data_IF_286007683972
#
_entry.id   IF_286007683972
#
_cell.length_a   1.000
_cell.length_b   1.000
_cell.length_c   1.000
_cell.angle_alpha   90.00
_cell.angle_beta   90.00
_cell.angle_gamma   90.00
#
_symmetry.space_group_name_H-M   'P 1'
#
loop_
_entity.id
_entity.type
_entity.pdbx_description
1 polymer ?
#
# COMPACT_ATOMS: atom_id res chain seq x y z
N UNK A 1 -41.60 43.87 26.45
CA UNK A 1 -41.42 42.63 27.11
C UNK A 1 -41.77 41.73 26.14
N UNK A 2 -41.61 41.49 25.41
CA UNK A 2 -40.55 39.70 24.86
C UNK A 2 -41.72 39.06 24.52
N UNK A 3 -42.01 37.85 23.75
CA UNK A 3 -41.11 37.37 23.01
C UNK A 3 -40.48 36.04 23.45
N UNK A 4 -40.72 34.71 22.66
CA UNK A 4 -39.92 33.68 22.91
C UNK A 4 -40.87 32.82 21.99
N UNK A 5 -40.53 32.86 20.63
CA UNK A 5 -40.57 31.95 20.10
C UNK A 5 -39.84 30.66 20.18
N UNK A 6 -40.13 29.11 20.33
CA UNK A 6 -38.80 27.98 19.44
C UNK A 6 -38.63 28.13 18.21
N UNK A 7 -38.08 29.10 17.86
CA UNK A 7 -37.17 28.69 16.47
C UNK A 7 -36.08 27.62 16.32
N UNK A 8 -36.47 26.67 16.48
CA UNK A 8 -35.79 25.09 16.04
C UNK A 8 -35.35 25.20 14.90
N UNK A 9 -33.99 25.85 14.78
CA UNK A 9 -33.27 25.59 13.50
C UNK A 9 -33.32 24.28 12.84
N UNK A 10 -33.81 23.57 11.60
CA UNK A 10 -33.76 22.15 10.87
C UNK A 10 -32.23 22.61 10.43
N UNK A 11 -31.45 21.93 11.48
CA UNK A 11 -30.11 21.46 10.65
C UNK A 11 -30.12 20.48 9.61
N UNK A 12 -30.21 21.20 8.42
CA UNK A 12 -29.78 20.47 7.23
C UNK A 12 -29.05 19.35 7.25
N UNK A 13 -28.97 18.20 7.86
CA UNK A 13 -27.88 17.10 7.92
C UNK A 13 -27.39 17.21 6.15
N UNK A 14 -27.10 17.91 5.41
CA UNK A 14 -26.56 17.83 4.04
C UNK A 14 -25.02 16.80 4.91
N UNK A 15 -25.56 15.56 4.72
CA UNK A 15 -24.60 14.54 4.24
C UNK A 15 -23.94 15.11 3.44
N UNK A 16 -22.81 15.89 3.55
CA UNK A 16 -21.35 15.73 2.46
C UNK A 16 -20.94 13.84 3.16
N UNK A 17 -21.56 12.85 2.00
CA UNK A 17 -20.87 11.86 1.84
C UNK A 17 -19.39 12.40 1.46
N UNK A 18 -18.59 12.93 2.30
CA UNK A 18 -16.95 12.63 2.08
C UNK A 18 -16.82 11.12 1.72
N UNK A 19 -16.38 10.89 0.74
CA UNK A 19 -16.13 9.47 0.31
C UNK A 19 -14.86 9.51 0.65
N UNK A 20 -14.73 8.93 2.49
CA UNK A 20 -13.65 8.88 3.08
C UNK A 20 -12.80 7.66 2.12
N UNK A 21 -11.93 7.96 1.44
CA UNK A 21 -10.90 7.30 0.51
C UNK A 21 -10.56 6.32 2.05
N UNK A 22 -10.64 5.39 1.95
CA UNK A 22 -10.20 3.86 3.17
C UNK A 22 -9.03 4.09 3.51
N UNK A 23 -8.53 3.81 5.02
CA UNK A 23 -7.18 4.06 5.12
C UNK A 23 -6.52 2.68 5.47
N UNK A 24 -5.57 2.00 4.08
CA UNK A 24 -5.71 0.26 4.59
C UNK A 24 -4.08 0.29 5.24
N UNK A 25 -4.32 -0.47 6.43
CA UNK A 25 -3.07 -1.11 7.42
C UNK A 25 -2.14 -1.90 6.76
N UNK A 26 -0.66 -1.35 7.13
CA UNK A 26 0.19 -2.00 6.47
C UNK A 26 1.54 -1.77 7.74
N UNK A 27 1.90 -2.48 8.39
CA UNK A 27 3.59 -2.82 8.88
C UNK A 27 4.41 -3.21 7.99
N UNK A 28 5.36 -2.19 8.38
CA UNK A 28 6.91 -2.15 7.52
C UNK A 28 8.01 -2.12 8.75
N UNK A 29 8.73 -3.16 7.92
CA UNK A 29 10.09 -3.32 8.86
C UNK A 29 11.24 -3.30 8.18
N UNK A 30 12.60 -2.43 8.56
CA UNK A 30 13.47 -2.57 8.36
C UNK A 30 14.49 -3.07 8.72
N UNK A 31 15.82 -3.34 8.86
CA UNK A 31 17.02 -4.86 9.19
C UNK A 31 18.29 -4.68 8.33
N UNK A 32 19.10 -4.40 8.84
CA UNK A 32 20.28 -4.75 8.31
C UNK A 32 20.65 -5.80 8.97
N UNK A 33 20.36 -7.00 8.16
CA UNK A 33 20.70 -8.27 8.83
C UNK A 33 21.86 -8.97 9.25
N UNK A 34 22.70 -8.23 8.84
CA UNK A 34 24.44 -8.70 8.65
C UNK A 34 24.85 -9.84 7.43
N UNK A 35 24.13 -11.26 7.54
CA UNK A 35 23.64 -11.90 7.07
C UNK A 35 22.60 -13.00 7.38
N UNK A 36 22.02 -13.47 6.52
CA UNK A 36 21.41 -14.44 6.60
C UNK A 36 21.67 -15.33 7.23
N UNK A 37 22.55 -16.06 7.02
CA UNK A 37 22.80 -17.27 7.32
C UNK A 37 22.72 -18.10 6.36
N UNK A 38 23.21 -19.51 6.87
CA UNK A 38 22.61 -20.87 5.87
C UNK A 38 21.73 -21.27 7.10
N UNK A 39 20.74 -22.48 6.11
CA UNK A 39 19.35 -22.56 6.15
C UNK A 39 19.80 -23.52 7.37
N UNK A 40 19.39 -23.28 8.80
CA UNK A 40 19.45 -23.93 10.19
C UNK A 40 20.59 -23.27 10.76
N UNK A 41 21.38 -22.97 10.13
CA UNK A 41 21.96 -21.55 11.70
C UNK A 41 21.33 -21.40 12.56
N UNK A 42 22.58 -21.09 13.67
CA UNK A 42 21.63 -20.29 14.67
C UNK A 42 21.34 -18.36 14.00
N UNK A 43 21.98 -18.13 13.41
CA UNK A 43 21.65 -17.35 12.84
C UNK A 43 20.74 -17.03 12.00
N UNK A 44 20.21 -17.64 10.78
CA UNK A 44 19.08 -18.26 10.26
C UNK A 44 18.02 -18.27 11.39
N UNK A 45 17.83 -19.26 12.22
CA UNK A 45 16.85 -19.57 12.93
C UNK A 45 16.21 -18.26 14.21
N UNK A 46 17.23 -17.66 14.44
CA UNK A 46 17.08 -16.58 14.90
C UNK A 46 16.43 -14.96 14.45
N UNK A 47 16.56 -14.99 13.08
CA UNK A 47 16.69 -14.24 12.07
C UNK A 47 14.80 -14.12 11.43
N UNK A 48 14.58 -15.66 11.36
CA UNK A 48 12.82 -15.88 11.26
C UNK A 48 12.43 -15.65 12.57
N UNK A 49 13.15 -16.02 13.58
CA UNK A 49 12.26 -15.60 15.21
C UNK A 49 11.71 -14.23 15.11
N UNK A 50 13.18 -13.35 15.04
CA UNK A 50 12.72 -12.03 15.45
C UNK A 50 11.93 -11.30 14.26
N UNK A 51 12.05 -11.82 12.48
CA UNK A 51 11.00 -11.16 11.88
C UNK A 51 9.57 -11.97 11.87
N UNK A 52 9.21 -12.92 12.63
CA UNK A 52 7.88 -13.99 13.06
C UNK A 52 7.51 -12.80 13.98
N UNK A 53 8.48 -12.32 15.37
CA UNK A 53 8.06 -11.50 16.39
C UNK A 53 7.54 -9.71 15.82
N UNK A 54 7.77 -9.75 14.99
CA UNK A 54 7.74 -8.24 13.94
C UNK A 54 6.55 -8.29 14.00
N UNK A 55 5.86 -9.35 12.89
CA UNK A 55 4.83 -9.72 12.32
C UNK A 55 4.63 -8.45 10.88
N UNK A 56 5.32 -8.39 10.48
CA UNK A 56 5.55 -7.15 9.76
C UNK A 56 4.75 -7.50 7.88
N UNK A 57 3.94 -6.83 7.65
CA UNK A 57 3.28 -7.51 6.00
C UNK A 57 4.60 -7.79 4.92
N UNK A 58 5.46 -6.18 5.39
CA UNK A 58 6.95 -6.03 4.48
C UNK A 58 7.67 -5.80 5.13
N UNK A 59 8.53 -6.35 5.13
CA UNK A 59 10.25 -6.45 5.47
C UNK A 59 11.20 -6.37 4.30
N UNK A 60 12.25 -4.83 4.91
CA UNK A 60 13.28 -4.54 3.81
C UNK A 60 14.12 -4.97 4.38
N UNK A 61 14.79 -5.95 3.83
CA UNK A 61 16.40 -6.73 4.28
C UNK A 61 17.83 -5.84 3.69
N UNK A 62 18.74 -5.80 4.64
CA UNK A 62 19.85 -5.02 4.05
C UNK A 62 20.93 -6.15 4.47
N UNK A 63 22.26 -6.54 3.77
CA UNK A 63 23.37 -7.36 3.81
C UNK A 63 22.99 -8.80 3.49
N UNK A 64 22.29 -8.77 2.49
CA UNK A 64 22.17 -10.16 2.02
C UNK A 64 23.15 -10.38 1.31
N UNK A 65 23.72 -11.60 1.91
CA UNK A 65 26.01 -11.86 1.25
C UNK A 65 25.68 -12.20 0.83
N UNK A 66 26.57 -12.05 -0.42
CA UNK A 66 26.84 -12.95 -1.28
C UNK A 66 25.62 -13.82 -2.46
N UNK A 67 26.40 -14.10 -3.27
CA UNK A 67 25.48 -14.55 -4.35
C UNK A 67 24.97 -16.03 -3.61
N UNK A 68 25.40 -16.84 -3.14
CA UNK A 68 24.92 -17.79 -2.53
C UNK A 68 23.54 -17.70 -1.24
N UNK A 69 23.92 -16.73 -0.52
CA UNK A 69 22.30 -16.04 0.32
C UNK A 69 21.56 -15.71 -0.37
N UNK A 70 21.97 -14.92 -1.70
CA UNK A 70 20.72 -14.69 -3.11
C UNK A 70 20.10 -16.22 -3.54
N UNK A 71 21.10 -17.23 -3.52
CA UNK A 71 20.22 -17.90 -4.01
C UNK A 71 19.13 -18.88 -2.96
N UNK A 72 19.82 -18.76 -2.00
CA UNK A 72 18.91 -19.25 -0.58
C UNK A 72 17.57 -18.66 0.16
N UNK A 73 17.94 -17.14 -0.66
CA UNK A 73 16.76 -16.28 0.04
C UNK A 73 15.34 -16.80 -0.18
N UNK A 74 14.74 -17.30 -1.27
CA UNK A 74 13.96 -18.06 -1.43
C UNK A 74 12.86 -18.63 -0.65
N UNK A 75 14.00 -19.42 -0.08
CA UNK A 75 13.96 -20.52 1.08
C UNK A 75 13.84 -19.70 2.75
N UNK A 76 14.26 -18.79 2.73
CA UNK A 76 13.97 -17.67 3.76
C UNK A 76 12.71 -17.49 3.72
N UNK A 77 12.46 -16.35 2.52
CA UNK A 77 11.04 -16.06 2.61
C UNK A 77 9.78 -16.98 2.74
N UNK A 78 10.20 -17.82 2.20
CA UNK A 78 9.37 -19.19 2.39
C UNK A 78 9.29 -19.38 3.76
N UNK A 79 10.63 -19.70 4.58
CA UNK A 79 10.62 -20.08 6.00
C UNK A 79 10.05 -18.87 6.75
N UNK A 80 9.95 -18.06 6.63
CA UNK A 80 9.81 -16.75 7.45
C UNK A 80 8.03 -16.72 7.00
N UNK A 81 7.15 -17.03 6.19
CA UNK A 81 6.06 -17.01 5.96
C UNK A 81 5.70 -16.00 4.78
N UNK A 82 6.45 -15.40 4.25
CA UNK A 82 6.36 -14.64 3.02
C UNK A 82 6.67 -15.16 1.74
N UNK A 83 4.84 -15.01 1.16
CA UNK A 83 4.44 -15.59 0.02
C UNK A 83 5.29 -15.10 -1.41
N UNK A 84 5.62 -13.72 -1.65
CA UNK A 84 6.70 -12.90 -1.87
C UNK A 84 7.53 -12.53 -1.76
N UNK A 85 9.02 -12.04 -2.40
CA UNK A 85 10.05 -11.94 -2.27
C UNK A 85 10.76 -11.39 -3.92
N UNK A 86 11.68 -9.84 -3.58
CA UNK A 86 12.39 -9.53 -4.30
C UNK A 86 13.56 -9.18 -3.74
N UNK A 87 14.66 -9.39 -4.43
CA UNK A 87 15.84 -8.84 -4.32
C UNK A 87 16.52 -8.20 -5.59
N UNK A 88 17.53 -6.82 -4.92
CA UNK A 88 18.23 -6.23 -5.56
C UNK A 88 19.26 -7.30 -7.43
N UNK A 89 18.84 -6.91 -8.46
CA UNK A 89 19.66 -7.58 -9.34
C UNK A 89 21.12 -6.85 -9.31
N UNK A 90 21.61 -6.29 -8.98
CA UNK A 90 22.69 -5.39 -8.90
C UNK A 90 22.87 -5.14 -7.24
N UNK A 91 24.57 -5.39 -7.03
CA UNK A 91 25.03 -5.03 -5.60
C UNK A 91 25.62 -3.90 -6.36
N UNK A 92 26.00 -2.56 -5.86
CA UNK A 92 26.24 -1.31 -6.12
C UNK A 92 28.07 -1.44 -6.79
N UNK A 93 28.02 -1.40 -7.71
CA UNK A 93 29.48 -1.75 -8.69
C UNK A 93 30.65 -1.17 -8.02
N UNK A 94 30.19 -0.77 -6.80
CA UNK A 94 31.46 -0.05 -5.47
C UNK A 94 31.23 -0.29 -4.34
N UNK A 95 30.46 -1.58 -4.20
CA UNK A 95 29.48 -2.31 -2.84
C UNK A 95 30.68 -3.59 -2.25
N UNK A 96 30.77 -4.26 -2.91
CA UNK A 96 31.27 -6.01 -2.74
C UNK A 96 29.96 -6.39 -2.61
N UNK A 97 30.19 -7.55 -2.55
CA UNK A 97 28.77 -8.24 -2.76
C UNK A 97 27.37 -8.21 -1.92
N UNK A 98 26.92 -7.15 -1.39
CA UNK A 98 26.11 -6.67 -0.79
C UNK A 98 24.97 -6.48 -1.39
N UNK A 99 24.19 -7.17 -1.10
CA UNK A 99 22.51 -6.78 -1.80
C UNK A 99 21.14 -6.30 -0.35
N UNK A 100 19.97 -5.87 -1.09
CA UNK A 100 19.26 -5.62 -0.79
C UNK A 100 18.42 -6.44 -1.27
N UNK A 101 17.15 -6.84 -0.41
CA UNK A 101 16.10 -7.39 -0.46
C UNK A 101 14.58 -7.13 -0.12
N UNK A 102 13.39 -7.40 -0.55
CA UNK A 102 11.94 -7.08 0.12
C UNK A 102 11.24 -8.22 0.39
N UNK A 103 10.41 -8.60 1.72
CA UNK A 103 9.66 -10.08 1.87
C UNK A 103 8.47 -8.95 1.55
N UNK A 104 7.11 -9.96 1.33
CA UNK A 104 5.87 -9.23 1.49
C UNK A 104 5.08 -10.03 1.35
N UNK A 105 3.74 -10.26 2.36
CA UNK A 105 2.61 -10.89 2.55
C UNK A 105 1.51 -10.34 0.93
N UNK A 106 1.61 -9.61 0.42
CA UNK A 106 0.95 -8.63 -0.42
C UNK A 106 1.55 -9.35 -1.87
N UNK A 107 1.39 -9.60 -3.03
CA UNK A 107 2.26 -9.52 -4.15
C UNK A 107 3.17 -8.32 -4.25
N UNK A 108 4.31 -8.54 -5.20
CA UNK A 108 5.19 -7.47 -5.41
C UNK A 108 4.78 -7.45 -7.37
N UNK A 109 3.89 -6.56 -7.64
CA UNK A 109 3.82 -5.76 -9.35
C UNK A 109 5.08 -5.54 -9.94
N UNK A 110 6.47 -5.56 -9.46
CA UNK A 110 7.17 -5.23 -9.57
C UNK A 110 8.51 -4.41 -9.14
N UNK A 111 9.77 -4.85 -9.67
CA UNK A 111 11.28 -4.41 -8.30
C UNK A 111 11.95 -3.53 -9.55
N UNK A 112 13.20 -2.83 -9.13
CA UNK A 112 14.25 -2.17 -10.04
C UNK A 112 14.88 -1.78 -8.76
N UNK A 113 16.35 -2.11 -9.37
CA UNK A 113 17.68 -1.72 -8.71
C UNK A 113 17.99 -0.68 -9.46
N UNK A 114 17.88 0.66 -8.92
CA UNK A 114 18.14 2.32 -9.65
C UNK A 114 19.67 2.67 -10.13
N UNK A 115 20.18 2.63 -11.60
CA UNK A 115 21.68 2.67 -11.77
C UNK A 115 22.35 5.17 -11.65
N UNK A 116 23.21 4.79 -11.45
CA UNK A 116 23.69 6.36 -11.57
C UNK A 116 23.17 7.00 -12.91
N UNK A 117 23.15 6.28 -13.78
CA UNK A 117 22.86 6.53 -15.48
C UNK A 117 21.78 6.99 -15.77
N UNK A 118 20.26 5.74 -14.81
CA UNK A 118 19.35 6.14 -15.37
C UNK A 118 18.64 7.00 -14.74
N UNK A 119 19.11 7.66 -13.41
CA UNK A 119 18.64 8.77 -12.15
C UNK A 119 19.06 10.11 -12.70
N UNK A 120 20.62 10.31 -13.24
CA UNK A 120 20.80 11.37 -13.56
C UNK A 120 20.88 11.70 -15.55
N UNK A 121 20.37 10.35 -16.01
CA UNK A 121 20.28 10.73 -17.56
C UNK A 121 21.44 10.86 -18.22
N UNK A 122 22.90 10.59 -17.86
CA UNK A 122 24.27 10.77 -18.13
C UNK A 122 24.85 9.06 -18.09
N UNK A 123 25.12 8.41 -19.46
CA UNK A 123 25.56 6.69 -19.22
C UNK A 123 27.05 6.94 -19.03
N UNK A 124 27.51 7.54 -18.19
CA UNK A 124 29.22 7.55 -17.26
C UNK A 124 28.68 7.53 -16.50
N UNK A 125 27.40 8.34 -15.33
CA UNK A 125 27.66 7.95 -14.14
C UNK A 125 27.54 7.04 -13.39
N UNK A 126 28.42 6.70 -12.50
CA UNK A 126 28.87 5.16 -11.26
C UNK A 126 29.48 6.28 -10.28
N UNK A 127 28.36 6.76 -9.31
CA UNK A 127 27.94 7.55 -8.38
C UNK A 127 27.51 7.00 -7.63
N UNK A 128 26.74 5.64 -7.52
CA UNK A 128 26.05 4.97 -6.62
C UNK A 128 26.87 3.69 -6.23
N UNK A 129 27.15 3.76 -4.93
CA UNK A 129 28.09 3.34 -4.60
C UNK A 129 27.56 1.48 -3.69
N UNK A 130 26.44 2.00 -3.46
CA UNK A 130 25.47 0.92 -3.12
C UNK A 130 23.66 1.17 -3.70
N UNK A 131 23.23 -0.62 -3.85
CA UNK A 131 22.02 -0.17 -4.40
C UNK A 131 21.14 1.21 -3.94
N UNK A 132 20.36 1.45 -4.78
CA UNK A 132 18.79 2.16 -4.43
C UNK A 132 17.49 0.90 -4.89
N UNK A 133 17.04 -0.35 -4.23
CA UNK A 133 16.22 -0.91 -4.46
C UNK A 133 14.87 -0.34 -4.04
N UNK A 134 13.70 -0.48 -5.80
CA UNK A 134 12.65 0.20 -5.37
C UNK A 134 11.66 -1.31 -5.81
N UNK A 135 10.72 -1.44 -4.90
CA UNK A 135 9.61 -2.84 -4.80
C UNK A 135 8.47 -2.03 -4.75
N UNK A 136 7.68 -3.02 -5.84
CA UNK A 136 5.67 -1.97 -5.65
C UNK A 136 5.34 -2.98 -5.13
N UNK A 137 4.27 -2.94 -4.11
CA UNK A 137 3.44 -4.20 -3.43
C UNK A 137 2.44 -3.65 -3.48
N UNK A 138 1.38 -4.54 -4.27
CA UNK A 138 0.07 -4.07 -3.69
C UNK A 138 -0.44 -4.44 -2.71
N UNK A 139 -0.98 -3.46 -2.10
CA UNK A 139 -1.43 -3.54 -0.59
C UNK A 139 -3.05 -4.02 -0.47
N UNK A 140 -3.77 -4.91 0.10
CA UNK A 140 -5.25 -4.92 -0.66
C UNK A 140 -5.91 -3.66 -0.12
N UNK A 141 -6.77 -3.54 -1.36
CA UNK A 141 -8.01 -2.55 -1.20
C UNK A 141 -7.12 -1.07 -1.69
N UNK A 142 -5.85 -1.17 -2.26
CA UNK A 142 -5.26 0.57 -2.24
C UNK A 142 -5.63 0.48 -3.85
N UNK A 143 -5.36 1.86 -4.20
CA UNK A 143 -6.00 2.26 -5.94
C UNK A 143 -4.66 2.18 -6.78
N UNK A 144 -3.32 2.58 -6.11
CA UNK A 144 -2.10 2.59 -6.36
C UNK A 144 -1.24 1.93 -5.77
N UNK A 145 -0.32 0.80 -5.74
CA UNK A 145 0.88 -0.23 -5.11
C UNK A 145 1.55 1.10 -4.16
N UNK A 146 1.96 0.23 -3.03
CA UNK A 146 2.86 1.28 -2.55
C UNK A 146 3.97 0.85 -2.42
N UNK A 147 4.77 2.24 -2.76
CA UNK A 147 6.18 1.68 -3.20
C UNK A 147 7.42 2.01 -1.82
N UNK A 148 7.93 0.86 -1.79
CA UNK A 148 9.21 0.34 -1.16
C UNK A 148 10.53 0.61 -1.63
N UNK A 149 11.23 1.53 -0.89
CA UNK A 149 12.45 1.92 -1.52
C UNK A 149 13.45 1.37 -0.01
N UNK A 150 14.47 0.51 -0.37
CA UNK A 150 15.45 -0.06 0.11
C UNK A 150 16.64 0.16 -0.08
N UNK A 151 17.88 0.98 0.37
CA UNK A 151 18.91 1.36 0.80
C UNK A 151 19.98 1.04 1.91
N UNK A 152 21.30 0.79 1.59
CA UNK A 152 22.07 0.24 2.39
C UNK A 152 23.43 1.16 2.45
N UNK A 153 23.51 2.28 2.56
CA UNK A 153 24.06 2.86 2.20
C UNK A 153 25.69 3.19 2.49
N UNK A 154 26.73 4.21 1.93
CA UNK A 154 28.20 4.04 2.13
C UNK A 154 28.39 4.40 3.92
N UNK A 155 28.59 3.63 4.37
CA UNK A 155 29.05 2.78 5.67
C UNK A 155 30.67 3.69 6.24
N UNK A 156 30.82 3.59 7.39
CA UNK A 156 32.11 4.45 8.18
C UNK A 156 32.26 6.10 8.01
N UNK A 157 33.26 6.49 8.37
CA UNK A 157 32.82 7.82 8.99
C UNK A 157 33.92 8.77 7.45
N UNK A 158 34.04 10.13 7.66
CA UNK A 158 35.36 11.17 6.90
C UNK A 158 34.68 11.26 5.73
N UNK A 159 35.68 12.52 5.41
CA UNK A 159 34.55 13.22 4.21
C UNK A 159 34.95 12.31 2.75
N UNK A 160 35.44 11.48 2.70
CA UNK A 160 35.21 10.43 0.90
C UNK A 160 33.74 9.82 1.35
N UNK A 161 33.80 9.16 2.69
CA UNK A 161 32.41 8.29 3.02
C UNK A 161 31.36 9.27 2.92
N UNK A 162 31.31 10.53 3.53
CA UNK A 162 30.16 11.15 3.69
C UNK A 162 30.20 11.79 2.37
N UNK A 163 30.45 12.27 1.16
CA UNK A 163 30.41 12.60 -0.26
C UNK A 163 29.84 11.34 -0.93
N UNK A 164 30.26 10.11 -0.53
CA UNK A 164 29.65 9.04 -1.26
C UNK A 164 28.36 8.96 -0.82
N UNK A 165 28.12 9.06 0.38
CA UNK A 165 26.63 9.15 1.15
C UNK A 165 25.75 9.95 0.89
N UNK A 166 26.37 11.58 1.08
CA UNK A 166 25.17 12.55 0.20
C UNK A 166 25.20 12.52 -1.32
N UNK A 167 25.87 11.83 -2.01
CA UNK A 167 25.57 11.64 -3.16
C UNK A 167 24.57 10.30 -3.62
N UNK A 168 25.12 9.43 -2.72
CA UNK A 168 23.60 8.29 -3.13
C UNK A 168 22.36 8.52 -2.91
N UNK A 169 22.28 9.75 -1.39
CA UNK A 169 20.95 10.05 -0.57
C UNK A 169 20.52 11.28 -1.97
N UNK A 170 21.15 12.26 -2.85
CA UNK A 170 20.72 12.90 -3.94
C UNK A 170 19.69 11.52 -5.29
N UNK A 171 20.66 10.67 -5.24
CA UNK A 171 20.18 9.56 -6.17
C UNK A 171 18.79 8.70 -5.81
N UNK A 172 18.92 8.85 -4.30
CA UNK A 172 17.95 8.38 -3.52
C UNK A 172 16.22 9.12 -3.93
N UNK A 173 17.04 10.31 -3.72
CA UNK A 173 15.67 11.40 -3.68
C UNK A 173 15.39 11.36 -5.13
N UNK A 174 16.17 11.53 -6.21
CA UNK A 174 15.67 11.49 -7.73
C UNK A 174 14.77 10.37 -7.90
N UNK A 175 15.79 8.97 -7.59
CA UNK A 175 14.33 7.94 -7.46
C UNK A 175 12.93 8.18 -6.77
N UNK A 176 12.96 8.57 -5.91
CA UNK A 176 11.85 8.93 -5.44
C UNK A 176 10.60 9.58 -6.09
N UNK A 177 11.67 10.95 -6.48
CA UNK A 177 11.11 11.78 -7.53
C UNK A 177 10.20 11.76 -9.05
N UNK A 178 11.25 10.64 -9.36
CA UNK A 178 10.50 10.31 -10.59
C UNK A 178 9.88 9.36 -10.34
N UNK A 179 9.53 8.44 -9.27
CA UNK A 179 8.17 7.71 -8.78
C UNK A 179 7.15 7.76 -8.85
N UNK A 180 6.84 9.52 -8.16
CA UNK A 180 6.27 10.67 -7.42
C UNK A 180 5.51 11.08 -8.83
N UNK A 181 6.69 11.35 -9.49
CA UNK A 181 5.57 12.65 -10.82
C UNK A 181 5.34 11.45 -11.72
N UNK A 182 4.76 9.84 -11.84
CA UNK A 182 4.08 9.23 -12.64
C UNK A 182 3.20 8.45 -12.13
N UNK A 183 3.50 8.88 -10.70
CA UNK A 183 2.38 7.44 -9.40
C UNK A 183 2.19 8.98 -8.61
N UNK A 184 1.78 9.99 -8.83
CA UNK A 184 0.69 10.86 -8.14
C UNK A 184 0.15 10.68 -6.94
N UNK A 185 -0.25 9.41 -7.08
CA UNK A 185 -1.60 8.92 -6.08
C UNK A 185 -0.91 8.06 -5.07
N UNK A 186 -0.22 7.43 -5.41
CA UNK A 186 0.82 6.34 -4.90
C UNK A 186 1.54 6.47 -3.68
N UNK A 187 1.33 5.98 -2.72
CA UNK A 187 2.25 6.14 -1.41
C UNK A 187 3.65 5.79 -1.47
N UNK A 188 4.36 6.29 -0.59
CA UNK A 188 5.90 5.60 -0.81
C UNK A 188 6.28 5.54 0.19
N UNK A 189 7.14 4.10 0.74
CA UNK A 189 8.14 4.33 2.20
C UNK A 189 9.41 4.14 1.45
N UNK A 190 10.20 4.68 2.29
CA UNK A 190 12.04 4.53 1.90
C UNK A 190 12.22 3.76 3.46
N UNK A 191 13.58 3.52 2.96
CA UNK A 191 14.08 2.42 4.54
C UNK A 191 15.42 1.89 4.70
N UNK A 192 15.70 1.19 5.47
CA UNK A 192 17.25 0.94 5.69
C UNK A 192 18.40 1.67 6.45
N UNK A 193 19.53 0.81 5.97
CA UNK A 193 20.77 1.33 6.92
C UNK A 193 21.20 2.59 6.03
N UNK A 194 20.99 3.65 6.89
CA UNK A 194 21.48 5.26 5.95
C UNK A 194 22.81 5.13 6.24
N UNK A 195 23.76 4.50 7.20
CA UNK A 195 24.70 4.63 8.15
C UNK A 195 25.32 5.72 8.38
N UNK A 196 24.22 6.81 8.57
CA UNK A 196 24.08 8.04 9.12
C UNK A 196 23.15 8.18 10.18
N UNK A 197 23.56 9.38 11.12
CA UNK A 197 22.37 9.56 12.41
C UNK A 197 21.87 10.70 11.91
N UNK A 198 20.85 11.17 12.45
CA UNK A 198 20.33 12.17 11.99
C UNK A 198 20.54 13.41 13.04
N UNK A 199 21.00 13.33 14.05
CA UNK A 199 21.45 14.25 15.33
C UNK A 199 22.99 14.40 15.53
N UNK A 200 23.74 13.83 14.87
CA UNK A 200 25.19 13.92 15.14
C UNK A 200 26.17 13.82 13.67
N UNK A 201 25.30 13.34 12.50
CA UNK A 201 26.24 13.82 11.44
C UNK A 201 27.16 14.93 11.45
N UNK A 202 28.23 15.43 9.63
CA UNK A 202 28.66 16.31 9.67
C UNK A 202 28.07 17.38 9.00
N UNK A 203 26.74 17.88 9.59
CA UNK A 203 25.71 18.68 9.04
C UNK A 203 26.80 19.87 8.58
N UNK A 204 26.12 20.47 7.05
CA UNK A 204 26.71 21.40 6.63
C UNK A 204 28.08 21.58 6.19
N UNK A 205 29.12 20.30 5.85
CA UNK A 205 30.40 20.16 5.29
C UNK A 205 30.12 20.51 3.67
N UNK A 206 31.24 21.33 3.59
CA UNK A 206 31.25 21.87 2.15
C UNK A 206 32.42 20.82 1.25
N UNK A 207 31.79 20.30 -0.03
CA UNK A 207 32.66 19.66 -1.03
C UNK A 207 32.60 21.02 -2.13
N UNK A 208 33.87 21.48 -2.20
CA UNK A 208 34.16 22.23 -3.66
C UNK A 208 34.62 21.66 -4.67
N UNK A 209 35.10 20.51 -4.79
CA UNK A 209 35.41 19.81 -5.19
C UNK A 209 35.11 17.81 -5.09
N UNK A 210 35.92 17.08 -6.22
CA UNK A 210 35.42 15.35 -5.81
C UNK A 210 36.56 15.19 -5.04
N UNK A 211 36.25 14.61 -3.67
CA UNK A 211 37.51 14.25 -2.71
C UNK A 211 38.48 12.96 -3.25
N UNK A 212 40.04 13.49 -2.60
CA UNK A 212 40.97 12.31 -3.24
C UNK A 212 40.65 10.65 -2.38
N UNK A 213 41.13 9.91 -2.93
CA UNK A 213 40.60 8.71 -2.38
C UNK A 213 39.08 8.06 -2.81
N UNK A 214 38.31 8.79 -3.73
CA UNK A 214 37.41 8.08 -4.38
C UNK A 214 37.31 6.76 -5.04
N UNK A 215 36.85 5.97 -5.09
CA UNK A 215 37.28 4.59 -6.23
C UNK A 215 37.59 4.80 -7.95
N UNK A 216 38.20 3.99 -8.16
CA UNK A 216 39.09 4.77 -9.79
C UNK A 216 38.19 4.80 -10.71
N UNK A 217 36.74 3.87 -10.68
CA UNK A 217 35.82 4.42 -11.97
C UNK A 217 34.76 5.13 -10.98
N UNK A 218 34.73 5.83 -10.22
CA UNK A 218 33.60 6.84 -9.17
C UNK A 218 33.84 8.47 -10.11
N UNK A 219 32.88 8.38 -10.77
CA UNK A 219 32.18 9.21 -11.56
C UNK A 219 30.66 10.14 -11.58
N UNK A 220 31.02 11.51 -11.38
CA UNK A 220 29.69 12.07 -11.07
C UNK A 220 28.71 12.06 -12.39
N UNK A 221 27.60 12.26 -12.40
CA UNK A 221 26.60 12.54 -13.89
C UNK A 221 26.70 14.01 -13.76
N UNK A 222 26.60 14.37 -14.87
CA UNK A 222 26.20 15.74 -15.29
C UNK A 222 25.99 16.44 -14.81
N UNK A 223 24.70 16.36 -13.44
CA UNK A 223 23.93 17.09 -12.93
C UNK A 223 24.12 16.91 -11.66
N UNK A 224 24.83 16.86 -11.13
CA UNK A 224 25.80 17.28 -9.73
C UNK A 224 26.82 18.28 -10.23
N UNK A 225 26.09 19.70 -9.52
CA UNK A 225 27.00 20.58 -9.55
C UNK A 225 27.91 20.86 -8.21
N UNK A 226 29.11 21.45 -8.26
CA UNK A 226 29.50 21.55 -7.16
C UNK A 226 28.69 23.44 -6.52
N UNK A 227 29.56 23.37 -5.19
CA UNK A 227 29.11 23.14 -3.93
C UNK A 227 28.25 22.35 -3.67
N UNK A 228 29.20 21.07 -3.08
CA UNK A 228 27.95 19.66 -2.61
C UNK A 228 27.95 20.14 -1.37
N UNK A 229 26.83 20.31 -0.42
CA UNK A 229 26.60 20.28 0.85
C UNK A 229 26.23 18.84 1.71
N UNK A 230 26.58 18.47 2.47
CA UNK A 230 26.49 17.17 3.33
C UNK A 230 25.19 17.72 4.03
N UNK A 231 24.10 17.32 3.53
CA UNK A 231 22.63 17.31 4.27
C UNK A 231 22.29 15.98 3.67
N UNK A 232 22.14 14.91 3.90
CA UNK A 232 21.57 13.37 3.52
C UNK A 232 20.42 13.65 3.50
N UNK A 233 19.71 13.78 4.62
CA UNK A 233 18.00 13.42 4.86
C UNK A 233 17.58 14.82 4.36
N UNK A 234 17.88 15.84 3.65
CA UNK A 234 16.90 16.62 2.95
C UNK A 234 17.18 16.39 1.93
N UNK A 235 17.47 15.68 0.99
CA UNK A 235 17.17 15.35 -0.45
C UNK A 235 15.44 14.62 -0.26
N UNK A 236 15.05 14.20 1.12
CA UNK A 236 13.83 13.69 1.33
C UNK A 236 13.13 13.95 1.59
N UNK A 237 13.38 14.93 2.80
CA UNK A 237 12.46 16.07 3.44
C UNK A 237 11.74 17.25 2.92
N UNK A 238 12.12 17.25 1.70
CA UNK A 238 12.34 18.27 0.77
C UNK A 238 10.91 18.12 -0.02
N UNK A 239 11.20 16.41 -0.49
CA UNK A 239 10.31 15.43 -1.24
C UNK A 239 8.76 15.19 -0.54
N UNK A 240 8.62 15.59 0.51
CA UNK A 240 7.70 15.99 1.58
C UNK A 240 7.74 13.95 2.42
N UNK A 241 8.91 14.02 2.07
CA UNK A 241 9.14 12.86 3.19
C UNK A 241 9.35 12.66 4.59
N UNK A 242 8.50 11.94 5.73
CA UNK A 242 8.71 12.27 7.18
C UNK A 242 9.26 10.96 7.74
N UNK A 243 9.96 11.19 8.82
CA UNK A 243 10.58 10.36 9.19
C UNK A 243 10.24 10.07 10.27
N UNK A 244 9.89 8.34 10.24
CA UNK A 244 9.58 7.91 11.70
C UNK A 244 10.61 8.26 12.63
N UNK A 245 9.73 8.40 13.74
CA UNK A 245 10.46 8.84 15.49
C UNK A 245 10.56 8.01 16.62
N UNK A 246 10.88 6.80 15.40
CA UNK A 246 11.75 4.89 15.97
C UNK A 246 12.59 4.87 17.26
N UNK A 247 11.80 4.66 18.07
CA UNK A 247 12.83 4.05 19.58
C UNK A 247 12.31 3.04 20.07
N UNK A 248 13.13 2.35 20.96
CA UNK A 248 13.23 0.97 22.04
C UNK A 248 12.54 1.17 23.10
N UNK A 249 11.20 -0.06 22.55
CA UNK A 249 10.22 0.00 23.76
C UNK A 249 10.74 0.44 25.27
N UNK A 250 9.65 1.31 26.05
CA UNK A 250 9.81 1.90 27.43
C UNK A 250 11.08 2.87 27.39
N UNK A 251 11.19 3.72 26.17
CA UNK A 251 12.00 4.55 25.79
C UNK A 251 11.39 5.75 24.89
N UNK A 252 11.54 7.20 25.72
CA UNK A 252 11.40 8.50 24.60
C UNK A 252 12.55 9.06 23.87
N UNK A 253 14.05 8.29 24.11
CA UNK A 253 15.00 8.71 23.99
C UNK A 253 16.21 7.93 23.10
N UNK A 254 15.79 6.35 23.02
CA UNK A 254 16.48 5.32 23.22
C UNK A 254 16.10 5.25 21.60
N UNK A 255 17.01 5.76 20.76
CA UNK A 255 16.48 5.75 19.38
C UNK A 255 17.28 4.56 18.79
N UNK A 256 18.66 4.16 19.36
CA UNK A 256 19.95 3.69 18.59
C UNK A 256 19.23 2.55 17.83
N UNK A 257 19.65 2.21 16.47
CA UNK A 257 19.43 1.02 15.58
C UNK A 257 20.65 0.08 15.86
N UNK A 258 21.70 0.56 16.07
CA UNK A 258 23.19 0.07 16.32
C UNK A 258 23.98 0.15 17.87
N UNK A 259 24.01 -0.71 18.35
CA UNK A 259 24.04 -0.78 19.96
C UNK A 259 25.35 -0.44 20.25
N UNK A 260 26.31 -0.96 19.21
CA UNK A 260 27.91 -0.93 19.86
C UNK A 260 28.25 0.79 19.41
N UNK A 261 27.79 1.62 18.69
CA UNK A 261 27.59 3.07 18.66
C UNK A 261 26.65 3.61 19.30
N UNK A 262 25.90 3.31 19.67
CA UNK A 262 24.31 4.13 20.32
C UNK A 262 23.99 4.95 19.40
N UNK A 263 24.32 4.71 17.71
CA UNK A 263 24.28 5.95 16.76
C UNK A 263 22.46 5.43 15.93
N UNK A 264 21.53 5.79 15.20
CA UNK A 264 20.38 5.83 15.19
C UNK A 264 20.74 5.75 13.55
N UNK A 265 21.01 4.26 12.65
CA UNK A 265 21.72 4.25 11.41
C UNK A 265 20.45 3.46 10.66
N UNK A 266 19.34 2.98 10.77
CA UNK A 266 18.42 2.36 10.03
C UNK A 266 16.71 3.33 10.13
N UNK A 267 16.54 3.61 9.74
CA UNK A 267 15.12 4.68 9.26
C UNK A 267 14.28 4.35 8.65
N UNK A 268 12.81 4.61 8.64
CA UNK A 268 11.49 4.25 7.86
C UNK A 268 11.03 5.60 7.69
N UNK A 269 10.97 6.17 6.26
CA UNK A 269 11.03 7.42 6.09
C UNK A 269 9.50 7.13 4.78
N UNK A 270 8.63 8.13 5.00
CA UNK A 270 6.90 7.81 4.69
C UNK A 270 6.51 9.26 3.98
N UNK A 271 5.76 9.12 3.15
CA UNK A 271 5.15 10.33 2.08
C UNK A 271 4.01 10.25 1.19
N UNK A 272 3.25 10.93 0.72
CA UNK A 272 2.66 10.60 -0.34
C UNK A 272 1.21 9.68 -0.13
N UNK A 273 0.96 10.32 0.84
CA UNK A 273 -0.47 9.60 1.49
C UNK A 273 -0.35 8.77 2.18
N UNK A 274 1.34 7.96 2.58
CA UNK A 274 1.00 7.22 3.68
C UNK A 274 1.02 7.64 4.86
N UNK A 275 0.52 7.43 5.98
CA UNK A 275 0.81 8.46 7.27
C UNK A 275 0.78 7.44 8.24
N UNK A 276 1.76 7.72 8.90
CA UNK A 276 2.27 6.90 10.18
C UNK A 276 0.98 6.76 11.68
N UNK A 277 1.31 5.32 12.16
CA UNK A 277 0.28 5.09 13.47
C UNK A 277 1.05 4.77 14.44
N UNK A 278 2.46 4.43 14.42
CA UNK A 278 3.25 4.28 15.37
C UNK A 278 4.54 3.10 14.78
N UNK A 279 5.43 3.63 15.53
CA UNK A 279 7.15 3.12 15.37
C UNK A 279 7.61 2.71 16.55
N UNK A 280 8.85 1.90 16.12
CA UNK A 280 9.29 1.27 17.14
C UNK A 280 10.81 0.65 16.88
N UNK A 281 11.58 0.91 17.69
CA UNK A 281 13.21 0.07 17.21
C UNK A 281 13.17 -1.37 18.44
N UNK A 282 13.11 -2.76 17.47
CA UNK A 282 12.98 -3.31 18.23
C UNK A 282 14.00 -4.11 18.81
N UNK A 283 14.23 -4.60 20.23
CA UNK A 283 15.18 -4.86 21.25
C UNK A 283 14.83 -5.71 21.67
N UNK A 284 14.93 -7.28 21.29
CA UNK A 284 14.72 -8.48 22.22
C UNK A 284 15.02 -8.34 24.20
N UNK A 285 15.86 -7.55 24.34
CA UNK A 285 16.23 -7.48 25.45
C UNK A 285 15.01 -6.39 26.75
N UNK A 286 14.95 -5.58 25.72
CA UNK A 286 13.25 -4.86 25.96
C UNK A 286 12.21 -5.25 25.94
N UNK A 287 11.50 -6.18 24.66
CA UNK A 287 10.24 -6.58 24.72
C UNK A 287 10.18 -7.74 25.64
N UNK A 288 9.10 -7.26 26.96
CA UNK A 288 8.76 -8.00 28.15
C UNK A 288 7.41 -8.09 27.46
N UNK A 289 6.95 -7.91 25.92
CA UNK A 289 5.18 -8.31 25.68
C UNK A 289 4.14 -6.82 26.37
N UNK A 290 4.42 -6.52 26.75
CA UNK A 290 3.63 -5.40 27.14
C UNK A 290 3.82 -3.98 27.48
N UNK A 291 3.04 -2.68 26.77
CA UNK A 291 3.26 -1.61 27.25
C UNK A 291 3.28 -1.25 28.65
N UNK A 292 4.65 -1.34 28.82
CA UNK A 292 4.93 -0.84 29.99
C UNK A 292 5.57 0.75 30.51
N UNK A 293 6.07 1.13 31.95
CA UNK A 293 6.45 1.94 31.98
C UNK A 293 7.69 2.63 31.88
N UNK A 294 8.35 3.83 31.28
CA UNK A 294 7.59 4.58 30.27
C UNK A 294 6.45 4.25 29.51
N UNK A 295 4.95 4.46 29.65
CA UNK A 295 3.89 4.24 28.82
C UNK A 295 4.67 4.75 27.04
N UNK A 296 4.19 4.37 25.56
CA UNK A 296 4.33 4.81 24.80
C UNK A 296 6.13 3.88 23.87
N UNK A 297 6.15 4.25 22.44
CA UNK A 297 6.64 3.43 21.74
C UNK A 297 7.01 2.07 21.71
N UNK A 298 5.67 1.55 21.73
CA UNK A 298 5.55 -0.04 22.02
C UNK A 298 4.52 -0.15 21.13
N UNK A 299 4.78 -0.74 20.08
CA UNK A 299 3.94 -1.92 18.98
C UNK A 299 3.60 -3.20 19.64
N UNK A 300 2.09 -3.28 19.32
CA UNK A 300 2.05 -4.86 19.34
C UNK A 300 2.80 -5.86 18.36
N UNK A 301 3.32 -7.16 19.01
CA UNK A 301 4.17 -8.04 18.48
C UNK A 301 3.77 -9.23 18.37
N UNK A 302 3.82 -10.22 17.40
CA UNK A 302 3.22 -11.09 17.20
C UNK A 302 4.26 -12.65 18.07
N UNK A 303 3.33 -13.41 18.64
CA UNK A 303 3.44 -14.46 19.64
C UNK A 303 4.38 -14.10 21.05
N UNK A 304 5.07 -14.74 21.99
CA UNK A 304 5.84 -14.66 22.81
C UNK A 304 7.20 -13.70 23.02
N UNK A 305 7.41 -13.33 23.66
CA UNK A 305 9.05 -12.70 23.63
C UNK A 305 10.00 -13.55 23.33
N UNK A 306 11.07 -12.84 22.75
CA UNK A 306 12.48 -13.46 22.48
C UNK A 306 13.56 -13.51 23.39
N UNK A 307 14.26 -14.28 23.70
CA UNK A 307 15.55 -14.64 24.81
C UNK A 307 16.02 -12.83 24.44
N UNK A 308 16.44 -12.51 25.66
CA UNK A 308 17.27 -10.86 25.56
C UNK A 308 18.18 -10.63 24.90
N UNK A 309 18.96 -12.12 24.37
CA UNK A 309 20.10 -11.42 23.89
C UNK A 309 20.23 -11.80 22.35
N UNK A 310 18.65 -12.61 21.50
CA UNK A 310 18.70 -12.76 20.47
C UNK A 310 18.72 -11.81 19.23
N UNK A 311 18.20 -9.94 19.55
CA UNK A 311 18.58 -9.23 18.58
C UNK A 311 19.93 -9.27 18.69
N UNK A 312 20.86 -8.90 19.68
CA UNK A 312 22.68 -8.93 19.39
C UNK A 312 23.15 -10.47 18.78
N UNK A 313 22.64 -11.47 19.09
CA UNK A 313 23.28 -12.51 18.71
C UNK A 313 22.76 -12.87 16.90
N UNK A 314 22.15 -11.93 16.73
CA UNK A 314 21.56 -12.09 15.26
C UNK A 314 22.05 -10.85 14.34
N UNK A 315 21.85 -9.73 14.84
CA UNK A 315 22.77 -8.89 13.89
C UNK A 315 23.51 -7.92 14.77
N UNK A 316 24.04 -7.03 14.13
CA UNK A 316 24.82 -5.43 15.30
C UNK A 316 24.22 -4.61 14.69
N UNK A 317 22.57 -4.68 14.00
CA UNK A 317 21.75 -3.60 13.56
C UNK A 317 20.66 -4.23 14.23
N UNK A 318 19.19 -3.16 15.53
CA UNK A 318 18.62 -3.70 15.77
C UNK A 318 17.22 -3.57 14.38
N UNK A 319 16.49 -4.04 14.14
CA UNK A 319 15.26 -3.80 13.44
C UNK A 319 14.48 -2.13 13.54
N UNK A 320 14.38 -2.00 12.49
CA UNK A 320 13.04 -0.85 12.96
C UNK A 320 11.34 -0.86 12.19
N UNK A 321 10.57 -1.02 13.31
CA UNK A 321 8.98 -1.18 12.59
C UNK A 321 8.20 -0.43 12.81
N UNK A 322 7.32 -0.03 11.78
CA UNK A 322 5.98 1.13 11.81
C UNK A 322 4.77 0.10 11.24
N UNK A 323 4.09 0.65 12.22
CA UNK A 323 2.27 0.86 11.61
C UNK A 323 2.12 1.92 10.98
N UNK A 324 1.46 1.40 9.53
CA UNK A 324 1.27 3.10 8.65
C UNK A 324 -0.16 2.57 8.14
N UNK A 325 -1.01 3.59 7.68
CA UNK A 325 -1.81 3.69 7.02
C UNK A 325 -1.63 4.05 5.47
N UNK A 326 -2.05 3.50 4.16
CA UNK A 326 -2.10 3.79 3.08
C UNK A 326 -3.40 4.13 2.45
N UNK A 327 -3.67 5.20 1.37
CA UNK A 327 -4.51 5.41 0.82
C UNK A 327 -5.10 4.25 0.14
N UNK A 328 -6.62 3.91 0.45
CA UNK A 328 -7.08 3.21 0.14
C UNK A 328 -8.14 2.96 -1.34
N UNK A 329 -8.51 2.33 -1.82
CA UNK A 329 -9.80 2.46 -2.88
C UNK A 329 -10.72 3.10 -2.13
N UNK A 330 -11.17 4.49 -2.75
CA UNK A 330 -12.43 4.60 -2.28
C UNK A 330 -13.69 2.20 -2.47
N UNK A 331 -14.01 2.19 -1.76
CA UNK A 331 -15.16 1.00 -2.30
C UNK A 331 -16.78 1.56 -2.23
N UNK A 332 -16.97 0.49 -3.58
CA UNK A 332 -18.56 0.87 -3.90
C UNK A 332 -19.56 0.57 -2.48
N UNK A 333 -19.92 1.43 -2.12
CA UNK A 333 -20.52 1.88 -1.06
C UNK A 333 -21.42 0.24 -1.04
N UNK A 334 -21.89 -0.33 -1.79
CA UNK A 334 -22.38 -1.65 -2.01
C UNK A 334 -21.84 -2.70 -2.97
N UNK A 335 -20.58 -3.23 -1.98
CA UNK A 335 -19.65 -4.18 -2.60
C UNK A 335 -19.96 -5.73 -3.06
N UNK A 336 -19.61 -5.99 -4.57
CA UNK A 336 -19.89 -6.80 -5.16
C UNK A 336 -19.36 -8.19 -4.65
N UNK A 337 -19.14 -9.93 -5.56
CA UNK A 337 -17.93 -10.34 -5.30
C UNK A 337 -16.87 -10.05 -5.68
N UNK A 338 -16.16 -9.39 -5.92
CA UNK A 338 -15.15 -8.85 -6.83
C UNK A 338 -14.55 -9.76 -7.96
N UNK A 339 -15.59 -10.42 -8.54
CA UNK A 339 -15.29 -10.68 -9.82
C UNK A 339 -15.32 -9.87 -11.02
N UNK A 340 -15.01 -10.82 -11.96
CA UNK A 340 -14.90 -9.67 -13.55
C UNK A 340 -15.97 -9.53 -14.22
N UNK A 341 -17.02 -9.26 -13.13
CA UNK A 341 -18.30 -8.51 -13.62
C UNK A 341 -18.97 -7.15 -12.94
N UNK A 342 -19.45 -6.35 -13.47
CA UNK A 342 -19.69 -5.21 -13.36
C UNK A 342 -20.83 -4.40 -14.19
N UNK A 343 -21.78 -3.57 -13.28
CA UNK A 343 -22.93 -3.39 -13.16
C UNK A 343 -22.53 -1.66 -13.17
N UNK A 344 -23.03 -1.49 -14.72
CA UNK A 344 -23.22 0.34 -14.45
C UNK A 344 -24.24 1.09 -14.58
N UNK A 345 -24.53 2.29 -13.82
CA UNK A 345 -26.37 2.95 -13.67
C UNK A 345 -26.15 4.22 -14.06
N UNK A 346 -27.15 4.72 -14.90
CA UNK A 346 -27.48 6.54 -14.86
C UNK A 346 -28.88 6.96 -15.16
N UNK A 347 -28.80 7.93 -14.16
CA UNK A 347 -30.66 8.54 -14.67
C UNK A 347 -30.37 9.57 -15.14
N UNK A 348 -30.69 9.63 -16.68
CA UNK A 348 -30.99 10.82 -17.50
C UNK A 348 -29.44 11.01 -17.84
N UNK A 349 -28.91 10.38 -17.92
CA UNK A 349 -27.24 10.29 -18.25
C UNK A 349 -26.42 9.12 -18.48
N UNK A 350 -25.23 9.27 -19.26
CA UNK A 350 -24.27 7.88 -19.25
C UNK A 350 -24.70 7.01 -18.12
N UNK A 351 -24.80 5.82 -18.29
CA UNK A 351 -24.38 4.28 -17.04
C UNK A 351 -22.66 4.59 -16.56
N UNK A 352 -22.54 5.26 -15.08
CA UNK A 352 -21.39 5.08 -14.11
C UNK A 352 -21.28 3.70 -13.34
N UNK A 353 -20.16 3.82 -13.29
CA UNK A 353 -20.10 2.43 -11.90
C UNK A 353 -18.91 2.80 -11.52
N UNK A 354 -18.48 1.75 -10.05
CA UNK A 354 -17.30 2.38 -9.54
C UNK A 354 -17.54 2.76 -8.16
N UNK A 355 -16.39 3.29 -7.44
CA UNK A 355 -16.81 3.89 -6.16
C UNK A 355 -17.83 5.28 -6.11
N UNK A 356 -18.51 5.64 -5.58
CA UNK A 356 -19.83 7.02 -5.36
C UNK A 356 -20.23 6.96 -6.41
N UNK A 357 -20.40 6.29 -7.46
CA UNK A 357 -20.82 6.21 -8.54
C UNK A 357 -22.07 4.95 -8.21
N UNK A 358 -22.31 4.58 -7.46
CA UNK A 358 -23.23 3.32 -6.81
C UNK A 358 -24.67 3.77 -6.05
N UNK A 359 -24.57 4.79 -5.77
CA UNK A 359 -26.07 5.74 -5.65
C UNK A 359 -26.59 7.10 -6.53
N UNK A 360 -27.81 6.40 -7.18
CA UNK A 360 -28.54 7.62 -7.94
C UNK A 360 -29.75 7.90 -7.81
N UNK A 361 -30.28 9.54 -7.48
CA UNK A 361 -31.87 9.92 -7.50
C UNK A 361 -32.34 9.82 -9.09
N UNK A 362 -33.43 9.67 -9.11
CA UNK A 362 -34.55 9.75 -9.83
C UNK A 362 -35.83 10.14 -9.57
N UNK A 363 -36.58 10.73 -10.57
CA UNK A 363 -37.91 11.27 -10.62
C UNK A 363 -39.35 10.41 -11.45
N UNK A 364 -40.26 10.35 -11.37
CA UNK A 364 -41.15 9.89 -12.58
C UNK A 364 -40.82 10.60 -13.61
N UNK A 365 -40.72 9.87 -14.65
CA UNK A 365 -40.45 10.22 -16.19
C UNK A 365 -39.63 10.27 -16.23
N UNK A 366 -38.17 9.88 -15.59
CA UNK A 366 -36.59 9.76 -15.83
C UNK A 366 -36.70 8.57 -16.58
N UNK A 367 -35.15 8.58 -17.10
CA UNK A 367 -34.60 7.28 -17.96
C UNK A 367 -33.60 6.37 -16.90
N UNK A 368 -33.81 4.95 -16.55
CA UNK A 368 -33.05 4.53 -15.32
C UNK A 368 -32.04 3.88 -16.51
N UNK A 369 -30.74 4.01 -16.73
CA UNK A 369 -29.98 3.36 -18.08
C UNK A 369 -29.62 1.92 -16.71
N UNK A 370 -29.52 0.75 -17.18
CA UNK A 370 -28.49 -0.31 -16.45
C UNK A 370 -28.10 -1.00 -17.52
N UNK A 371 -26.82 -0.38 -17.26
CA UNK A 371 -25.37 -1.31 -18.29
C UNK A 371 -24.87 -2.82 -17.19
N UNK A 372 -24.89 -4.21 -17.54
CA UNK A 372 -23.59 -5.13 -17.04
C UNK A 372 -22.30 -5.79 -18.54
N UNK A 373 -21.45 -5.74 -17.56
CA UNK A 373 -20.35 -6.08 -18.36
C UNK A 373 -19.54 -7.02 -17.73
N UNK A 374 -18.85 -8.15 -18.75
CA UNK A 374 -17.54 -8.77 -18.29
C UNK A 374 -16.19 -8.22 -18.83
N UNK A 375 -15.67 -6.98 -18.11
CA UNK A 375 -14.41 -6.40 -18.48
C UNK A 375 -13.06 -7.74 -18.91
N UNK A 376 -12.84 -8.17 -18.44
CA UNK A 376 -11.96 -9.40 -18.83
C UNK A 376 -12.13 -10.45 -19.65
N UNK A 377 -13.20 -10.36 -19.36
CA UNK A 377 -13.61 -11.19 -20.35
C UNK A 377 -14.25 -12.64 -19.71
N UNK A 378 -13.90 -12.76 -18.66
CA UNK A 378 -14.23 -14.08 -17.89
C UNK A 378 -15.79 -14.65 -18.25
N UNK A 379 -16.70 -13.73 -18.22
CA UNK A 379 -18.52 -14.57 -17.86
C UNK A 379 -18.85 -13.88 -19.51
N UNK A 380 -17.77 -13.55 -20.23
CA UNK A 380 -18.69 -13.63 -21.93
C UNK A 380 -19.23 -15.37 -22.20
N UNK A 381 -20.35 -15.16 -22.89
CA UNK A 381 -20.64 -16.40 -23.03
C UNK A 381 -21.37 -17.07 -22.08
N UNK A 382 -21.28 -16.42 -20.84
CA UNK A 382 -22.25 -16.87 -19.67
C UNK A 382 -23.65 -16.72 -19.25
N UNK A 383 -24.29 -17.35 -18.96
CA UNK A 383 -26.24 -16.97 -18.89
C UNK A 383 -25.82 -15.28 -17.43
N UNK A 384 -26.27 -14.58 -17.84
CA UNK A 384 -26.79 -12.78 -17.04
C UNK A 384 -27.99 -12.32 -16.36
N UNK A 385 -28.03 -11.74 -15.32
CA UNK A 385 -29.04 -11.01 -15.16
C UNK A 385 -29.17 -10.18 -13.83
N UNK A 386 -29.87 -8.99 -14.39
CA UNK A 386 -30.27 -8.04 -13.74
C UNK A 386 -31.35 -8.34 -12.55
N UNK A 387 -30.77 -8.07 -11.61
CA UNK A 387 -31.86 -8.17 -9.70
C UNK A 387 -32.02 -6.69 -9.11
N UNK A 388 -33.33 -6.43 -8.93
CA UNK A 388 -33.66 -5.53 -8.49
C UNK A 388 -34.71 -5.95 -6.79
N UNK A 389 -34.46 -4.68 -6.32
CA UNK A 389 -35.76 -5.10 -5.02
C UNK A 389 -35.65 -3.53 -4.33
N UNK A 390 -37.04 -3.39 -4.28
CA UNK A 390 -37.41 -2.34 -3.68
C UNK A 390 -37.91 -2.14 -2.22
N UNK A 391 -37.42 -0.94 -1.93
CA UNK A 391 -37.64 -0.69 -0.35
C UNK A 391 -38.23 0.91 0.08
N UNK A 392 -38.55 1.23 1.24
CA UNK A 392 -39.14 2.47 1.66
C UNK A 392 -37.68 3.15 1.50
N UNK A 393 -38.06 5.12 0.98
CA UNK A 393 -37.20 5.61 1.19
C UNK A 393 -37.55 6.86 2.15
N UNK A 394 -36.64 7.41 3.17
CA UNK A 394 -35.07 6.88 3.35
C UNK A 394 -35.20 5.39 4.01
N UNK A 395 -34.44 4.58 3.48
CA UNK A 395 -34.42 3.08 3.98
C UNK A 395 -32.89 2.61 4.04
N UNK A 396 -32.86 1.21 4.85
CA UNK A 396 -31.57 0.25 4.51
C UNK A 396 -32.23 -0.74 3.84
N UNK A 397 -31.21 -0.81 2.68
CA UNK A 397 -31.33 -1.80 1.14
C UNK A 397 -31.34 -3.44 1.78
N UNK A 398 -31.98 -3.98 0.97
CA UNK A 398 -32.05 -5.82 1.69
C UNK A 398 -30.61 -5.87 1.26
N UNK A 399 -30.48 -7.32 2.09
CA UNK A 399 -28.91 -7.59 2.36
C UNK A 399 -28.98 -9.52 1.76
N UNK A 400 -28.84 -10.63 1.03
CA UNK A 400 -28.65 -11.57 0.51
C UNK A 400 -27.73 -12.64 1.60
N UNK A 401 -27.59 -13.75 1.76
CA UNK A 401 -27.07 -14.59 2.87
C UNK A 401 -25.75 -15.32 1.87
N UNK A 402 -25.09 -14.39 0.76
CA UNK A 402 -24.01 -14.44 0.48
C UNK A 402 -23.38 -13.32 0.14
N UNK A 403 -22.02 -13.68 0.53
CA UNK A 403 -21.18 -12.17 0.84
C UNK A 403 -21.20 -11.48 -1.21
N UNK A 404 -21.58 -9.91 -1.18
CA UNK A 404 -21.60 -9.05 -1.88
C UNK A 404 -23.04 -9.40 -2.83
N UNK A 405 -24.16 -9.67 -1.95
CA UNK A 405 -25.33 -9.60 -2.30
C UNK A 405 -26.38 -9.11 -1.69
N UNK A 406 -26.93 -8.14 -2.47
CA UNK A 406 -27.68 -7.06 -1.99
C UNK A 406 -29.07 -6.59 -2.25
N UNK A 407 -29.93 -8.08 -2.05
CA UNK A 407 -31.62 -8.23 -2.35
C UNK A 407 -31.07 -9.91 -1.51
N UNK A 408 -32.70 -9.72 -1.13
CA UNK A 408 -33.33 -11.21 -0.51
C UNK A 408 -33.81 -12.38 -1.87
N UNK A 409 -32.72 -13.25 -2.04
CA UNK A 409 -33.68 -13.98 -2.39
C UNK A 409 -34.74 -14.83 -2.31
N UNK A 410 -34.95 -14.62 -0.90
CA UNK A 410 -36.87 -14.91 -0.31
C UNK A 410 -37.84 -13.80 -0.34
N UNK A 411 -37.20 -12.80 -0.87
CA UNK A 411 -38.09 -11.56 -0.11
C UNK A 411 -38.98 -10.70 -0.95
N UNK A 412 -39.01 -11.43 -2.49
CA UNK A 412 -39.06 -10.92 -3.03
C UNK A 412 -38.73 -9.97 -4.29
N UNK A 413 -37.45 -9.95 -4.48
CA UNK A 413 -36.24 -9.53 -5.67
C UNK A 413 -37.13 -9.82 -6.98
N UNK A 414 -37.05 -9.07 -7.97
CA UNK A 414 -37.59 -9.42 -9.44
C UNK A 414 -36.49 -9.42 -10.19
N UNK A 415 -36.69 -9.99 -11.37
CA UNK A 415 -35.64 -9.86 -12.46
C UNK A 415 -35.95 -8.72 -13.18
N UNK A 416 -35.09 -8.02 -14.02
CA UNK A 416 -35.28 -7.09 -14.84
C UNK A 416 -35.00 -7.80 -16.22
N UNK A 417 -35.52 -8.08 -16.91
CA UNK A 417 -35.40 -8.25 -18.09
C UNK A 417 -35.35 -7.86 -19.06
N UNK A 418 -34.74 -8.13 -20.26
CA UNK A 418 -33.65 -7.32 -21.93
C UNK A 418 -34.97 -6.51 -22.26
N UNK A 419 -36.18 -5.94 -22.02
CA UNK A 419 -37.05 -5.20 -22.44
C UNK A 419 -37.58 -5.97 -23.76
N UNK A 420 -37.87 -6.88 -23.93
CA UNK A 420 -38.19 -7.51 -25.44
C UNK A 420 -39.47 -8.71 -25.10
N UNK A 421 -39.54 -9.46 -23.54
CA UNK A 421 -40.64 -9.85 -23.53
C UNK A 421 -40.86 -9.84 -21.66
N UNK A 422 -42.35 -9.34 -21.45
CA UNK A 422 -43.23 -9.21 -20.10
C UNK A 422 -43.66 -10.48 -20.83
N UNK A 423 -43.64 -11.16 -19.09
CA UNK A 423 -44.43 -12.39 -19.11
C UNK A 423 -43.60 -14.02 -20.08
N UNK A 424 -43.05 -14.60 -19.70
CA UNK A 424 -42.69 -16.01 -20.13
C UNK A 424 -41.43 -16.48 -19.93
N UNK A 425 -40.73 -16.79 -18.70
CA UNK A 425 -39.46 -17.65 -18.82
C UNK A 425 -38.46 -16.91 -17.88
N UNK A 426 -37.85 -17.32 -17.00
CA UNK A 426 -36.34 -17.23 -17.01
C UNK A 426 -35.49 -17.61 -18.20
N UNK A 427 -35.01 -16.89 -18.70
CA UNK A 427 -33.91 -16.85 -19.94
C UNK A 427 -32.85 -15.97 -19.53
N UNK A 428 -31.73 -16.52 -19.11
CA UNK A 428 -30.85 -15.22 -18.87
C UNK A 428 -30.02 -15.31 -20.06
N UNK A 429 -29.79 -13.62 -20.27
CA UNK A 429 -28.76 -13.19 -21.65
C UNK A 429 -27.66 -13.26 -21.21
N UNK A 430 -26.89 -14.16 -22.31
CA UNK A 430 -25.91 -14.38 -22.51
C UNK A 430 -25.03 -13.11 -22.59
N UNK A 431 -24.21 -12.77 -21.21
CA UNK A 431 -23.07 -11.55 -21.35
C UNK A 431 -22.14 -11.82 -22.79
N UNK A 432 -22.03 -10.26 -23.24
CA UNK A 432 -21.39 -10.15 -24.54
C UNK A 432 -20.52 -9.28 -24.21
N UNK A 433 -19.49 -9.58 -24.74
CA UNK A 433 -17.70 -8.68 -24.83
C UNK A 433 -18.05 -7.73 -24.33
N UNK A 434 -18.69 -6.79 -24.91
CA UNK A 434 -18.89 -5.26 -24.91
C UNK A 434 -20.26 -4.85 -23.28
N UNK A 435 -20.50 -5.71 -23.08
CA UNK A 435 -21.35 -5.60 -21.96
C UNK A 435 -22.96 -5.56 -22.68
N UNK A 436 -24.31 -5.51 -22.15
CA UNK A 436 -25.68 -5.35 -22.56
C UNK A 436 -26.35 -4.26 -21.56
N UNK A 437 -27.03 -3.18 -22.52
CA UNK A 437 -27.31 -1.99 -21.80
C UNK A 437 -28.98 -1.74 -21.57
N UNK A 438 -30.02 -1.74 -21.03
CA UNK A 438 -31.20 -1.75 -20.99
C UNK A 438 -31.57 -0.01 -20.13
N UNK A 439 -33.17 0.28 -20.28
CA UNK A 439 -33.50 1.48 -20.34
C UNK A 439 -34.75 1.62 -19.71
N UNK A 440 -35.35 1.99 -18.70
CA UNK A 440 -36.10 2.29 -18.05
C UNK A 440 -37.10 3.16 -17.74
N UNK A 441 -38.30 2.93 -17.78
CA UNK A 441 -38.62 4.48 -18.01
C UNK A 441 -39.10 4.62 -16.41
N UNK A 442 -38.64 5.21 -15.10
CA UNK A 442 -39.32 5.56 -13.90
C UNK A 442 -40.85 5.92 -14.14
N UNK A 443 -41.71 5.02 -13.63
CA UNK A 443 -43.06 4.76 -13.56
C UNK A 443 -43.36 5.92 -12.74
N UNK A 444 -44.96 6.92 -12.94
CA UNK A 444 -45.68 7.82 -11.95
C UNK A 444 -45.77 6.64 -10.56
N UNK A 445 -45.99 6.95 -9.64
CA UNK A 445 -46.13 6.26 -8.26
C UNK A 445 -45.32 5.49 -7.69
N UNK A 446 -43.96 5.98 -7.93
CA UNK A 446 -42.68 5.39 -7.22
C UNK A 446 -42.16 5.88 -6.48
N UNK A 447 -42.60 7.44 -6.21
CA UNK A 447 -41.69 8.25 -5.45
C UNK A 447 -42.37 8.33 -3.93
N UNK A 448 -41.03 8.23 -3.17
CA UNK A 448 -40.44 7.61 -1.76
C UNK A 448 -40.16 5.97 -1.68
N UNK A 449 -39.54 5.46 -2.72
CA UNK A 449 -39.05 4.29 -3.08
C UNK A 449 -37.81 4.57 -3.45
N UNK A 450 -37.14 3.61 -2.68
CA UNK A 450 -35.35 3.18 -3.30
C UNK A 450 -35.48 1.68 -4.10
N UNK A 451 -34.49 1.95 -5.04
CA UNK A 451 -34.37 0.26 -5.48
C UNK A 451 -33.04 0.12 -5.11
N UNK A 452 -32.56 -1.38 -4.74
CA UNK A 452 -31.78 -1.71 -4.85
C UNK A 452 -31.56 -2.66 -6.14
N UNK A 453 -30.24 -2.56 -7.31
CA UNK A 453 -30.13 -2.82 -8.00
C UNK A 453 -28.93 -3.52 -7.73
N UNK A 454 -28.60 -5.21 -8.86
CA UNK A 454 -27.46 -6.07 -8.92
C UNK A 454 -27.19 -6.91 -10.20
N UNK A 455 -26.61 -6.87 -10.92
CA UNK A 455 -25.90 -7.95 -11.74
C UNK A 455 -25.49 -9.24 -11.36
N UNK A 456 -25.82 -10.80 -11.92
CA UNK A 456 -24.75 -11.07 -11.86
C UNK A 456 -25.14 -12.18 -12.81
N UNK A 457 -24.15 -12.64 -12.64
CA UNK A 457 -23.19 -14.17 -13.99
C UNK A 457 -23.86 -15.26 -12.81
N UNK A 458 -23.98 -16.09 -13.77
CA UNK A 458 -24.20 -17.66 -13.25
C UNK A 458 -22.90 -18.52 -14.32
N UNK A 459 -22.04 -18.68 -13.39
CA UNK A 459 -21.14 -19.56 -13.70
C UNK A 459 -20.45 -19.99 -12.69
N UNK A 460 -19.76 -21.32 -12.86
CA UNK A 460 -18.98 -22.47 -12.54
C UNK A 460 -17.31 -21.40 -12.12
N UNK A 461 -17.29 -20.28 -12.29
CA UNK A 461 -15.75 -19.52 -12.52
C UNK A 461 -15.78 -18.32 -11.69
N UNK A 462 -17.19 -18.46 -11.06
CA UNK A 462 -17.17 -17.46 -10.10
C UNK A 462 -16.80 -17.93 -8.78
N UNK A 463 -15.94 -16.83 -7.99
CA UNK A 463 -15.27 -17.05 -6.96
C UNK A 463 -16.03 -17.61 -5.85
N UNK A 464 -17.12 -17.88 -6.11
CA UNK A 464 -17.96 -18.97 -5.18
C UNK A 464 -18.55 -20.13 -5.56
N UNK A 465 -17.68 -20.58 -6.71
CA UNK A 465 -18.23 -21.46 -7.52
C UNK A 465 -19.55 -21.36 -8.32
N UNK A 466 -20.72 -20.26 -8.35
CA UNK A 466 -21.81 -20.33 -8.96
C UNK A 466 -22.25 -18.95 -9.60
N UNK A 467 -21.72 -18.19 -8.68
CA UNK A 467 -22.26 -16.71 -8.77
C UNK A 467 -21.17 -16.26 -8.78
N UNK A 468 -21.32 -15.09 -9.64
CA UNK A 468 -20.86 -13.91 -9.87
C UNK A 468 -21.48 -12.55 -9.74
N UNK A 469 -21.72 -11.57 -8.68
CA UNK A 469 -21.95 -10.33 -8.28
C UNK A 469 -21.30 -9.20 -8.95
N UNK A 470 -22.26 -8.22 -9.29
CA UNK A 470 -21.51 -7.32 -9.62
C UNK A 470 -21.72 -6.23 -8.45
N UNK A 471 -21.26 -4.82 -8.27
CA UNK A 471 -21.37 -3.82 -7.09
C UNK A 471 -23.17 -3.65 -7.05
N UNK A 472 -23.63 -3.55 -5.93
CA UNK A 472 -25.02 -3.13 -5.92
C UNK A 472 -25.03 -1.58 -5.88
N UNK A 473 -26.15 -1.30 -6.67
CA UNK A 473 -26.66 0.19 -7.29
C UNK A 473 -27.91 0.51 -6.46
N UNK A 474 -28.01 1.65 -5.94
CA UNK A 474 -29.12 2.59 -5.35
C UNK A 474 -29.57 3.20 -6.11
N UNK A 475 -30.97 3.10 -6.42
CA UNK A 475 -31.64 4.21 -6.91
C UNK A 475 -32.71 4.65 -6.19
N UNK A 476 -32.44 6.07 -5.75
CA UNK A 476 -33.50 6.92 -4.96
C UNK A 476 -34.65 7.23 -6.03
N UNK A 477 -36.00 7.31 -5.41
CA UNK A 477 -37.15 7.45 -6.52
C UNK A 477 -37.56 8.74 -5.49
N UNK A 478 -36.77 10.42 -5.81
CA UNK A 478 -37.37 11.43 -5.24
C UNK A 478 -39.28 11.58 -4.88
N UNK A 479 -39.64 11.95 -3.85
CA UNK A 479 -41.28 12.00 -3.87
C UNK A 479 -41.89 12.94 -5.18
#
# INVERSE_FOLDING_TARGET
MSLLRPSGVLCALILLATMGIGQEAVRVATWNIQAVGTPGSNEWLRSLDVVARLDADIVAIQEVDDMVEVGQFASFAAAAGYAHYAISNTSGTLSGDLFTAVLSRHPILGSTSHTAASLSGDLNANDITRDIFEARIQVPNTAAPLAIFTVHLKASSGGVNDFRRTIEMRRLGQAVQAFSALNPLAPFVITGDFNEDLGDGPFGQVFNALPSGLPQTYTLGNDINFPVVYDPFNALTTLGGLIADATQEDSTTLDATRDSSGRRLDYIIYGQGALLVGDEVYNSSRDNGLDDFPAGNWLPKAGSTLPASWSLQTSDHFPVFADLTVPGQALPLFAGSNDDFEMLTGVGAAPTAGPGQDQKSAMAGDFLHVRYRSPGGTFVGWPAVIVGEGFPFPGIPPFGPLPGMWFDLFGGAFALFDGTAATGGFQPVIAPLDGNQHSYLVPAGLGGTSFMLQSLAISNLANNGFLAFSDGHRVDILP
#
